data_IF_638081662946
#
_entry.id   IF_638081662946
#
_cell.length_a   1.000
_cell.length_b   1.000
_cell.length_c   1.000
_cell.angle_alpha   90.00
_cell.angle_beta   90.00
_cell.angle_gamma   90.00
#
_symmetry.space_group_name_H-M   'P 1'
#
loop_
_entity.id
_entity.type
_entity.pdbx_description
1 polymer ?
#
# COMPACT_ATOMS: atom_id res chain seq x y z
N UNK A 1 30.44 -12.07 51.81
CA UNK A 1 30.36 -13.19 50.74
C UNK A 1 28.75 -12.63 51.26
N UNK A 2 27.60 -12.13 50.62
CA UNK A 2 27.98 -13.11 48.88
C UNK A 2 27.37 -11.35 47.82
N UNK A 3 28.08 -11.58 46.90
CA UNK A 3 27.90 -10.75 45.64
C UNK A 3 26.67 -11.07 44.97
N UNK A 4 25.43 -10.10 45.19
CA UNK A 4 24.52 -10.55 43.89
C UNK A 4 23.94 -9.59 42.81
N UNK A 5 24.72 -9.69 41.85
CA UNK A 5 24.40 -8.94 40.60
C UNK A 5 23.68 -7.74 39.94
N UNK A 6 24.30 -7.00 39.45
CA UNK A 6 23.20 -6.05 38.80
C UNK A 6 22.70 -6.56 37.34
N UNK A 7 21.54 -6.35 37.16
CA UNK A 7 20.42 -6.42 36.08
C UNK A 7 20.17 -4.66 35.19
N UNK A 8 20.69 -4.92 34.18
CA UNK A 8 20.94 -3.80 33.06
C UNK A 8 19.83 -3.89 32.48
N UNK A 9 18.82 -2.72 32.87
CA UNK A 9 17.65 -2.40 31.82
C UNK A 9 18.32 -2.11 30.49
N UNK A 10 18.41 -3.39 29.95
CA UNK A 10 18.34 -2.78 27.94
C UNK A 10 16.81 -1.83 27.73
N UNK A 11 17.25 -0.85 27.48
CA UNK A 11 16.42 0.01 27.09
C UNK A 11 15.96 -0.26 25.57
N UNK A 12 15.27 -1.20 25.35
CA UNK A 12 15.06 -2.07 23.51
C UNK A 12 14.45 -0.96 23.02
N UNK A 13 14.73 -0.23 22.33
CA UNK A 13 14.10 1.48 21.93
C UNK A 13 12.33 0.46 21.16
N UNK A 14 11.11 1.07 21.53
CA UNK A 14 9.75 1.05 20.86
C UNK A 14 10.17 0.98 19.38
N UNK A 15 10.61 0.45 18.65
CA UNK A 15 10.09 0.82 17.29
C UNK A 15 8.43 1.32 17.11
N UNK A 16 8.41 2.31 17.39
CA UNK A 16 6.59 3.03 16.64
C UNK A 16 6.68 2.44 15.36
N UNK A 17 6.07 1.45 14.51
CA UNK A 17 5.76 1.00 13.29
C UNK A 17 4.67 2.24 12.73
N UNK A 18 5.04 3.33 12.05
CA UNK A 18 4.05 3.91 11.48
C UNK A 18 2.80 3.05 11.30
N UNK A 19 1.83 3.21 12.27
CA UNK A 19 0.56 2.86 12.19
C UNK A 19 0.27 3.29 10.88
N UNK A 20 0.10 3.05 9.42
CA UNK A 20 -0.72 3.32 8.56
C UNK A 20 -1.86 2.31 8.57
N UNK A 21 -2.37 2.03 9.83
CA UNK A 21 -3.25 0.83 9.93
C UNK A 21 -5.09 1.05 9.45
N UNK A 22 -4.78 1.91 8.28
CA UNK A 22 -6.10 1.98 7.44
C UNK A 22 -6.03 1.32 6.25
N UNK A 23 -4.60 0.82 5.63
CA UNK A 23 -4.37 0.27 4.49
C UNK A 23 -4.41 -0.77 4.30
N UNK A 24 -4.23 -2.32 4.15
CA UNK A 24 -3.97 -3.43 3.55
C UNK A 24 -4.10 -3.36 2.36
N UNK A 25 -2.37 -4.23 1.91
CA UNK A 25 -2.07 -3.96 0.68
C UNK A 25 -2.25 -5.60 0.21
N UNK A 26 -2.74 -5.76 -0.67
CA UNK A 26 -2.36 -7.34 -1.39
C UNK A 26 -1.82 -7.23 -3.00
N UNK A 27 -0.91 -7.50 -2.41
CA UNK A 27 0.63 -7.40 -3.52
C UNK A 27 0.63 -8.45 -4.14
N UNK A 28 -0.58 -9.09 -5.76
CA UNK A 28 -0.06 -10.26 -6.06
C UNK A 28 1.48 -10.50 -7.01
N UNK A 29 2.41 -9.25 -6.78
CA UNK A 29 3.35 -9.10 -7.44
C UNK A 29 4.36 -8.90 -7.01
N UNK A 30 4.60 -9.40 -5.68
CA UNK A 30 5.42 -9.58 -4.22
C UNK A 30 6.43 -10.09 -4.81
N UNK A 31 6.79 -11.30 -5.45
CA UNK A 31 7.93 -11.87 -5.78
C UNK A 31 8.83 -11.03 -6.76
N UNK A 32 8.27 -9.91 -7.47
CA UNK A 32 8.89 -9.07 -8.51
C UNK A 32 8.56 -7.66 -7.86
N UNK A 33 7.70 -7.57 -7.21
CA UNK A 33 7.81 -5.42 -6.90
C UNK A 33 7.62 -5.61 -5.27
N UNK A 34 8.12 -4.66 -4.61
CA UNK A 34 7.73 -4.63 -3.22
C UNK A 34 6.42 -3.03 -3.41
N UNK A 35 5.74 -3.02 -2.58
CA UNK A 35 5.03 -1.78 -2.45
C UNK A 35 5.18 -1.36 -1.12
N UNK A 36 5.44 -0.26 -0.88
CA UNK A 36 4.98 0.49 0.81
C UNK A 36 4.16 1.56 0.35
N UNK A 37 3.74 1.91 1.39
CA UNK A 37 3.12 3.14 1.51
C UNK A 37 3.62 4.27 2.95
N UNK A 38 4.03 5.16 2.75
CA UNK A 38 4.94 5.43 4.12
C UNK A 38 4.47 6.57 4.49
N UNK A 39 3.09 7.30 3.95
CA UNK A 39 2.41 8.92 4.35
C UNK A 39 1.48 7.92 4.35
N UNK A 40 -0.14 8.69 5.03
CA UNK A 40 -1.43 8.63 5.38
C UNK A 40 -2.23 8.90 4.01
N UNK A 41 -3.27 8.79 3.48
CA UNK A 41 -4.16 9.37 2.31
C UNK A 41 -4.34 10.52 2.39
N UNK A 42 -4.13 10.94 1.51
CA UNK A 42 -4.48 13.16 1.31
C UNK A 42 -4.93 12.70 0.21
N UNK A 43 -5.77 14.04 0.46
CA UNK A 43 -7.16 14.76 -0.55
C UNK A 43 -6.08 15.57 -1.51
N UNK A 44 -5.91 15.45 -2.63
CA UNK A 44 -6.02 15.77 -4.04
C UNK A 44 -5.73 17.70 -3.80
N UNK A 45 -4.61 18.28 -3.99
CA UNK A 45 -4.93 19.64 -3.74
C UNK A 45 -5.47 20.26 -5.16
N UNK A 46 -6.21 21.54 -4.48
CA UNK A 46 -6.75 21.98 -5.60
C UNK A 46 -8.18 21.87 -5.45
N UNK A 47 -8.47 21.39 -4.71
CA UNK A 47 -10.29 21.64 -3.79
C UNK A 47 -11.37 20.00 -4.91
N UNK A 48 -9.92 19.03 -5.31
CA UNK A 48 -10.66 18.13 -5.70
C UNK A 48 -11.24 16.97 -4.65
N UNK A 49 -12.14 16.41 -4.66
CA UNK A 49 -12.22 15.31 -3.52
C UNK A 49 -12.21 14.28 -3.60
N UNK A 50 -10.44 13.65 -4.49
CA UNK A 50 -9.68 12.74 -4.69
C UNK A 50 -9.20 12.45 -3.29
N UNK A 51 -9.52 11.45 -2.72
CA UNK A 51 -8.41 10.99 -1.73
C UNK A 51 -7.47 9.98 -2.54
N UNK A 52 -6.28 10.25 -2.23
CA UNK A 52 -4.72 9.10 -2.96
C UNK A 52 -3.90 9.13 -1.62
N UNK A 53 -2.99 8.10 -2.21
CA UNK A 53 -1.68 7.91 -1.72
C UNK A 53 -0.42 8.07 -2.76
N UNK A 54 0.53 7.89 -1.95
CA UNK A 54 1.44 8.15 -2.56
C UNK A 54 2.85 6.34 -2.77
N UNK A 55 2.35 5.73 -3.34
CA UNK A 55 2.88 4.35 -3.43
C UNK A 55 4.37 4.23 -3.87
N UNK A 56 5.10 3.77 -2.97
CA UNK A 56 6.83 3.36 -3.46
C UNK A 56 6.76 2.11 -4.19
N UNK A 57 7.12 2.04 -5.30
CA UNK A 57 7.41 0.14 -5.77
C UNK A 57 8.65 0.38 -6.32
N UNK A 58 9.21 -0.77 -5.32
CA UNK A 58 10.40 -1.50 -5.79
C UNK A 58 10.72 -2.27 -6.76
N UNK A 59 11.10 -2.46 -7.55
CA UNK A 59 11.27 -3.67 -8.48
C UNK A 59 12.57 -4.24 -8.04
N UNK A 60 12.28 -5.84 -7.69
CA UNK A 60 13.07 -6.48 -7.85
C UNK A 60 13.72 -7.41 -9.06
N UNK A 61 12.60 -7.28 -10.04
CA UNK A 61 12.40 -7.78 -11.36
C UNK A 61 11.80 -7.94 -12.74
N UNK A 62 11.63 -7.78 -13.46
CA UNK A 62 10.57 -7.21 -14.47
C UNK A 62 9.36 -7.69 -14.19
N UNK A 63 8.05 -7.49 -14.00
CA UNK A 63 6.91 -8.05 -13.67
C UNK A 63 6.36 -9.50 -14.68
N UNK A 64 7.39 -8.87 -15.82
CA UNK A 64 7.05 -10.71 -16.90
C UNK A 64 7.82 -11.62 -16.46
N UNK A 65 8.66 -11.59 -15.20
CA UNK A 65 9.34 -13.07 -14.41
C UNK A 65 8.20 -13.40 -13.63
N UNK A 66 6.49 -12.56 -13.19
CA UNK A 66 6.31 -13.09 -12.37
C UNK A 66 4.79 -13.43 -13.23
N UNK A 67 4.79 -13.65 -14.53
CA UNK A 67 4.00 -14.28 -15.14
C UNK A 67 2.77 -13.00 -15.83
N UNK A 68 3.04 -11.32 -15.59
CA UNK A 68 2.47 -10.73 -16.59
C UNK A 68 2.96 -10.85 -17.97
N UNK A 69 2.13 -10.30 -18.64
CA UNK A 69 2.09 -10.40 -20.16
C UNK A 69 2.97 -9.19 -20.52
N UNK A 70 3.32 -8.15 -19.97
CA UNK A 70 3.65 -6.76 -20.33
C UNK A 70 4.04 -6.59 -19.05
N UNK A 71 4.89 -4.80 -19.11
CA UNK A 71 5.30 -4.08 -17.57
C UNK A 71 3.62 -3.47 -17.42
N UNK A 72 2.47 -3.37 -17.58
CA UNK A 72 1.74 -2.59 -17.35
C UNK A 72 0.73 -3.61 -16.16
N UNK A 73 0.91 -3.09 -15.37
CA UNK A 73 0.01 -3.28 -14.10
C UNK A 73 -1.37 -2.66 -13.56
N UNK A 74 -1.78 -3.60 -13.01
CA UNK A 74 -3.29 -2.98 -12.24
C UNK A 74 -3.28 -3.13 -11.10
N UNK A 75 -3.91 -1.50 -10.50
CA UNK A 75 -4.10 -1.48 -8.86
C UNK A 75 -5.96 -1.30 -9.09
N UNK A 76 -6.62 -2.06 -7.60
CA UNK A 76 -7.59 -1.53 -7.53
C UNK A 76 -8.05 -1.24 -6.18
N UNK A 77 -8.61 0.23 -5.45
CA UNK A 77 -9.15 0.46 -4.31
C UNK A 77 -10.40 0.38 -3.76
N UNK A 78 -10.65 -0.45 -2.69
CA UNK A 78 -11.80 -1.10 -2.17
C UNK A 78 -11.92 -0.55 -0.33
N UNK A 79 -13.37 -0.67 0.04
CA UNK A 79 -13.41 -0.71 1.50
C UNK A 79 -14.59 -2.17 1.70
N UNK A 80 -14.35 -2.72 3.29
CA UNK A 80 -15.26 -3.53 3.40
C UNK A 80 -16.21 -2.86 4.28
N UNK A 81 -17.56 -2.90 3.45
CA UNK A 81 -18.57 -2.04 4.25
C UNK A 81 -19.82 -3.81 4.59
N UNK A 82 -19.33 -4.23 5.77
CA UNK A 82 -20.20 -4.91 6.28
C UNK A 82 -19.70 -6.42 5.86
N UNK A 83 -21.08 -7.05 5.05
CA UNK A 83 -20.19 -8.85 4.23
C UNK A 83 -19.46 -8.26 2.80
N UNK A 84 -19.61 -6.72 2.13
CA UNK A 84 -19.58 -7.11 1.03
C UNK A 84 -18.18 -5.81 0.91
N UNK A 85 -17.55 -5.90 -0.32
CA UNK A 85 -16.28 -5.57 -0.82
C UNK A 85 -16.82 -3.86 -1.86
N UNK A 86 -16.55 -2.49 -1.37
CA UNK A 86 -16.74 -1.94 -2.16
C UNK A 86 -15.82 -1.79 -3.04
N UNK A 87 -15.93 -1.72 -4.31
CA UNK A 87 -14.82 -1.21 -4.81
C UNK A 87 -14.91 0.29 -5.01
N UNK A 88 -13.84 0.96 -5.12
CA UNK A 88 -13.65 2.66 -5.41
C UNK A 88 -12.95 3.03 -6.20
N UNK A 89 -11.98 2.72 -6.46
CA UNK A 89 -10.89 3.43 -7.90
C UNK A 89 -10.56 1.91 -8.37
N UNK A 90 -10.02 2.01 -9.65
CA UNK A 90 -9.25 1.41 -10.17
C UNK A 90 -8.42 1.93 -11.18
N UNK A 91 -7.28 1.64 -11.69
CA UNK A 91 -5.77 1.82 -12.58
C UNK A 91 -5.39 1.33 -13.04
N UNK A 92 -4.58 1.80 -14.25
CA UNK A 92 -3.38 0.79 -14.75
C UNK A 92 -2.04 1.77 -14.62
N UNK A 93 -1.14 1.14 -14.57
CA UNK A 93 -0.09 1.43 -14.53
C UNK A 93 1.22 0.77 -14.77
N UNK A 94 2.24 1.87 -15.11
CA UNK A 94 3.40 0.94 -15.90
C UNK A 94 4.62 0.70 -15.15
N UNK A 95 5.46 -0.54 -14.98
CA UNK A 95 6.62 -1.15 -14.17
C UNK A 95 7.29 -1.24 -14.69
N UNK A 96 7.97 0.00 -15.11
CA UNK A 96 9.41 -0.55 -16.10
C UNK A 96 10.56 -0.17 -15.51
N UNK A 97 10.35 0.78 -13.94
CA UNK A 97 11.31 0.72 -12.93
C UNK A 97 10.36 0.60 -11.65
N UNK A 98 11.76 0.93 -10.52
CA UNK A 98 11.46 1.46 -9.43
C UNK A 98 11.02 2.87 -9.33
N UNK A 99 9.87 3.13 -8.97
CA UNK A 99 9.51 4.93 -8.93
C UNK A 99 8.54 4.83 -7.58
N UNK A 100 7.84 5.62 -7.04
CA UNK A 100 6.86 6.49 -6.32
C UNK A 100 5.57 6.80 -7.39
N UNK A 101 4.32 6.58 -7.31
CA UNK A 101 3.10 6.78 -8.12
C UNK A 101 2.01 7.27 -7.28
N UNK A 102 1.39 8.07 -7.33
CA UNK A 102 0.19 8.66 -6.92
C UNK A 102 -1.06 7.97 -7.79
N UNK A 103 -1.57 6.81 -6.73
CA UNK A 103 -2.80 6.41 -6.71
C UNK A 103 -3.99 6.96 -6.30
N UNK A 104 -4.77 7.16 -6.82
CA UNK A 104 -6.45 7.59 -6.11
C UNK A 104 -7.02 6.23 -5.48
N UNK A 105 -7.59 6.57 -4.63
CA UNK A 105 -8.12 5.42 -3.82
C UNK A 105 -9.41 5.87 -4.05
N UNK A 106 -9.77 7.51 -3.69
CA UNK A 106 -11.83 7.61 -3.83
C UNK A 106 -12.12 9.36 -4.60
N UNK A 107 -13.50 8.82 -4.85
CA UNK A 107 -13.24 10.61 -5.45
C UNK A 107 -14.43 11.20 -4.00
N UNK A 108 -14.84 10.39 -3.07
CA UNK A 108 -15.60 10.97 -1.67
C UNK A 108 -14.98 10.61 -0.96
N UNK A 109 -14.21 11.31 -0.04
CA UNK A 109 -13.58 10.92 1.25
C UNK A 109 -13.77 10.39 2.24
N UNK A 110 -15.52 10.84 2.81
CA UNK A 110 -16.28 9.82 3.35
C UNK A 110 -16.51 8.27 3.44
N UNK A 111 -16.14 7.90 2.25
CA UNK A 111 -15.93 6.33 2.15
C UNK A 111 -14.94 6.05 2.51
N UNK A 112 -13.57 6.61 2.65
CA UNK A 112 -12.52 6.07 3.10
C UNK A 112 -11.98 6.50 4.48
N UNK A 113 -12.68 7.50 5.66
CA UNK A 113 -12.55 8.27 6.68
C UNK A 113 -11.86 7.50 7.68
N UNK A 114 -13.07 6.04 7.78
CA UNK A 114 -13.10 5.59 8.96
C UNK A 114 -12.86 3.92 8.30
N UNK A 115 -12.45 3.79 7.43
CA UNK A 115 -12.31 2.25 6.93
C UNK A 115 -10.92 1.45 6.50
N UNK A 116 -10.82 0.51 6.67
CA UNK A 116 -9.57 -0.13 6.35
C UNK A 116 -9.55 -0.55 5.28
N UNK A 117 -8.74 0.29 4.40
CA UNK A 117 -8.94 0.67 2.72
C UNK A 117 -7.57 -0.52 2.51
N UNK A 118 -8.34 -1.50 1.93
CA UNK A 118 -7.52 -2.70 0.64
C UNK A 118 -7.16 -2.29 -0.60
N UNK A 119 -5.95 -2.24 -1.08
CA UNK A 119 -5.51 -1.64 -1.99
C UNK A 119 -5.02 -2.94 -2.93
N UNK A 120 -5.46 -3.52 -3.99
CA UNK A 120 -5.33 -4.78 -4.65
C UNK A 120 -3.92 -4.27 -5.88
N UNK A 121 -2.64 -5.00 -5.93
CA UNK A 121 -2.24 -4.44 -7.10
C UNK A 121 -1.76 -6.21 -7.81
N UNK A 122 -1.91 -6.26 -8.90
CA UNK A 122 -1.67 -7.12 -9.89
C UNK A 122 -1.44 -6.86 -11.33
N UNK A 123 -1.07 -8.20 -12.20
CA UNK A 123 -0.96 -8.16 -13.15
C UNK A 123 -2.00 -7.32 -13.97
N UNK A 124 -1.98 -5.97 -15.34
CA UNK A 124 -2.85 -5.90 -16.13
C UNK A 124 -4.02 -7.07 -16.57
N UNK A 125 -5.08 -7.46 -16.91
CA UNK A 125 -5.92 -8.43 -17.94
C UNK A 125 -5.27 -7.81 -19.31
N UNK A 126 -5.17 -8.89 -20.12
CA UNK A 126 -5.33 -9.08 -21.94
C UNK A 126 -6.60 -8.12 -21.93
N UNK A 127 -6.16 -7.40 -22.91
CA UNK A 127 -7.12 -7.06 -23.62
C UNK A 127 -7.38 -7.87 -25.14
#
# INVERSE_FOLDING_TARGET
>A
MALISILHLSSGGVALAADTGRIIIRNDLAACVDMRVEKPPFEYPNGSNIVAINANFKLRKPIGACGCMSALARYASSVNERESRLFLQQGLFNLKKSDTKTLPLATEPALVKDGNIEITVGCARPR
#
